data_IF_472866151562
#
_entry.id   IF_472866151562
#
_cell.length_a   1.000
_cell.length_b   1.000
_cell.length_c   1.000
_cell.angle_alpha   90.00
_cell.angle_beta   90.00
_cell.angle_gamma   90.00
#
_symmetry.space_group_name_H-M   'P 1'
#
loop_
_entity.id
_entity.type
_entity.pdbx_description
1 polymer ?
#
# COMPACT_ATOMS: atom_id res chain seq x y z
N UNK A 1 -10.85 -32.23 -9.40
CA UNK A 1 -10.85 -31.10 -9.51
C UNK A 1 -10.71 -30.88 -7.87
N UNK A 2 -9.77 -30.07 -8.01
CA UNK A 2 -8.95 -29.73 -6.31
C UNK A 2 -9.51 -28.76 -5.55
N UNK A 3 -10.62 -28.40 -4.13
CA UNK A 3 -11.26 -27.63 -3.62
C UNK A 3 -10.78 -26.78 -3.29
N UNK A 4 -8.90 -26.49 -2.65
CA UNK A 4 -8.26 -25.38 -2.58
C UNK A 4 -8.01 -24.07 -3.72
N UNK A 5 -7.40 -25.14 -4.87
CA UNK A 5 -7.61 -24.56 -5.82
C UNK A 5 -8.80 -24.39 -6.77
N UNK A 6 -10.03 -24.52 -6.54
CA UNK A 6 -11.04 -23.81 -6.89
C UNK A 6 -11.60 -23.01 -6.26
N UNK A 7 -11.42 -22.95 -4.82
CA UNK A 7 -11.66 -21.44 -3.75
C UNK A 7 -10.73 -20.49 -4.09
N UNK A 8 -9.30 -20.70 -4.28
CA UNK A 8 -8.37 -19.90 -4.60
C UNK A 8 -8.54 -19.04 -6.33
N UNK A 9 -8.83 -20.26 -7.21
CA UNK A 9 -9.40 -19.78 -8.37
C UNK A 9 -10.39 -18.68 -8.27
N UNK A 10 -11.54 -18.53 -7.65
CA UNK A 10 -13.06 -18.53 -8.01
C UNK A 10 -12.49 -16.72 -6.95
N UNK A 11 -11.54 -16.83 -5.93
CA UNK A 11 -11.00 -15.51 -4.95
C UNK A 11 -10.35 -14.77 -6.13
N UNK A 12 -9.23 -15.18 -6.70
CA UNK A 12 -8.54 -14.80 -7.85
C UNK A 12 -9.63 -13.60 -8.64
N UNK A 13 -10.61 -15.01 -9.38
CA UNK A 13 -11.59 -14.01 -10.35
C UNK A 13 -11.86 -12.88 -9.77
N UNK A 14 -12.45 -12.81 -8.80
CA UNK A 14 -13.56 -11.34 -7.89
C UNK A 14 -12.33 -10.69 -7.70
N UNK A 15 -11.21 -10.65 -7.87
CA UNK A 15 -10.07 -9.42 -7.43
C UNK A 15 -9.53 -9.02 -8.72
N UNK A 16 -9.27 -9.69 -9.96
CA UNK A 16 -8.54 -9.41 -10.95
C UNK A 16 -9.08 -10.62 -11.96
N UNK A 17 -8.84 -9.67 -13.57
CA UNK A 17 -8.84 -10.41 -14.68
C UNK A 17 -7.27 -11.21 -15.39
N UNK A 18 -6.09 -10.15 -14.73
CA UNK A 18 -4.98 -10.97 -15.13
C UNK A 18 -4.01 -11.94 -14.55
N UNK A 19 -3.99 -12.09 -13.07
CA UNK A 19 -3.66 -12.93 -12.66
C UNK A 19 -4.28 -14.24 -12.15
N UNK A 20 -3.48 -15.44 -12.29
CA UNK A 20 -4.56 -16.82 -12.06
C UNK A 20 -2.86 -17.39 -11.23
N UNK A 21 -3.60 -17.82 -10.63
CA UNK A 21 -3.35 -19.02 -9.68
C UNK A 21 -2.31 -20.07 -10.66
N UNK A 22 -1.43 -20.39 -9.92
CA UNK A 22 -0.48 -21.59 -10.91
C UNK A 22 -1.18 -23.09 -10.66
N UNK A 23 -1.04 -23.46 -12.01
CA UNK A 23 -1.48 -24.84 -11.83
C UNK A 23 -2.83 -25.03 -11.87
N UNK A 24 -3.98 -24.33 -11.51
CA UNK A 24 -5.07 -24.42 -11.93
C UNK A 24 -6.02 -23.87 -12.53
N UNK A 25 -5.15 -24.78 -13.95
CA UNK A 25 -5.91 -24.01 -15.18
C UNK A 25 -7.57 -25.04 -15.22
N UNK A 26 -7.74 -26.48 -14.73
CA UNK A 26 -8.88 -26.81 -15.39
C UNK A 26 -9.95 -26.54 -14.08
N UNK A 27 -9.39 -25.49 -12.89
CA UNK A 27 -10.54 -24.77 -12.05
C UNK A 27 -11.14 -23.49 -12.70
N UNK A 28 -10.20 -22.81 -13.65
CA UNK A 28 -10.50 -21.34 -13.95
C UNK A 28 -11.93 -21.83 -15.62
N UNK A 29 -11.52 -23.16 -15.97
CA UNK A 29 -12.35 -23.57 -16.83
C UNK A 29 -13.19 -24.19 -16.02
N UNK A 30 -13.24 -24.82 -15.28
CA UNK A 30 -14.72 -25.27 -14.76
C UNK A 30 -15.25 -24.01 -14.16
N UNK A 31 -14.96 -22.78 -13.52
CA UNK A 31 -15.37 -21.85 -12.95
C UNK A 31 -16.39 -20.72 -14.28
N UNK A 32 -15.52 -20.65 -15.35
CA UNK A 32 -15.96 -19.91 -16.59
C UNK A 32 -17.18 -20.74 -17.38
N UNK A 33 -17.00 -21.92 -17.24
CA UNK A 33 -18.32 -22.66 -17.78
C UNK A 33 -19.66 -22.64 -16.72
N UNK A 34 -19.39 -22.37 -15.60
CA UNK A 34 -20.69 -22.52 -14.21
C UNK A 34 -20.98 -21.55 -13.95
N UNK A 35 -20.02 -20.07 -13.92
CA UNK A 35 -20.70 -19.03 -13.12
C UNK A 35 -21.19 -17.86 -14.39
N UNK A 36 -22.25 -17.01 -13.87
CA UNK A 36 -22.39 -16.04 -14.66
C UNK A 36 -21.27 -14.73 -14.89
N UNK A 37 -21.03 -14.44 -15.72
CA UNK A 37 -19.86 -13.45 -16.19
C UNK A 37 -20.47 -12.12 -16.23
N UNK A 38 -21.32 -11.78 -16.08
CA UNK A 38 -21.83 -10.66 -15.55
C UNK A 38 -21.52 -10.48 -14.44
N UNK A 39 -22.29 -11.13 -13.99
CA UNK A 39 -21.90 -11.11 -11.89
C UNK A 39 -21.08 -11.13 -11.70
N UNK A 40 -19.90 -11.67 -11.88
CA UNK A 40 -18.68 -11.76 -11.86
C UNK A 40 -17.94 -10.43 -12.07
N UNK A 41 -18.25 -9.75 -13.32
CA UNK A 41 -17.38 -8.27 -13.39
C UNK A 41 -18.10 -7.11 -12.23
N UNK A 42 -19.39 -7.21 -12.08
CA UNK A 42 -19.75 -6.52 -10.78
C UNK A 42 -19.46 -6.61 -9.81
N UNK A 43 -19.54 -8.03 -9.32
CA UNK A 43 -18.82 -7.97 -7.99
C UNK A 43 -17.39 -8.12 -7.94
N UNK A 44 -15.90 -8.14 -9.16
CA UNK A 44 -15.32 -7.73 -9.04
C UNK A 44 -15.00 -6.04 -8.76
N UNK A 45 -15.88 -5.27 -9.25
CA UNK A 45 -15.67 -4.03 -9.21
C UNK A 45 -16.16 -3.74 -7.84
N UNK A 46 -17.44 -4.50 -7.55
CA UNK A 46 -17.69 -3.74 -5.91
C UNK A 46 -16.68 -4.14 -4.82
N UNK A 47 -15.85 -5.01 -5.09
CA UNK A 47 -14.52 -5.39 -4.39
C UNK A 47 -13.30 -4.90 -4.57
N UNK A 48 -13.19 -4.11 -5.31
CA UNK A 48 -11.73 -3.55 -5.91
C UNK A 48 -12.35 -1.83 -5.34
N UNK A 49 -13.68 -1.37 -5.13
CA UNK A 49 -13.98 -0.23 -4.61
C UNK A 49 -13.97 -0.29 -2.90
N UNK A 50 -14.51 -1.33 -2.65
CA UNK A 50 -14.32 -1.32 -1.39
C UNK A 50 -13.46 -1.69 -0.70
N UNK A 51 -12.13 -2.27 -1.18
CA UNK A 51 -11.04 -2.07 -1.44
C UNK A 51 -10.62 -0.76 -1.08
N UNK A 52 -10.36 0.09 -2.13
CA UNK A 52 -10.59 0.97 -2.00
C UNK A 52 -10.78 2.13 -1.29
N UNK A 53 -12.14 1.71 -0.78
CA UNK A 53 -12.47 2.24 0.66
C UNK A 53 -11.83 2.13 1.86
N UNK A 54 -11.55 0.99 2.23
CA UNK A 54 -10.42 0.69 3.20
C UNK A 54 -9.43 1.27 3.58
N UNK A 55 -9.08 1.26 2.18
CA UNK A 55 -7.22 1.87 2.22
C UNK A 55 -7.20 3.17 2.21
N UNK A 56 -8.22 3.57 1.64
CA UNK A 56 -8.92 5.49 1.62
C UNK A 56 -9.02 5.51 3.37
N UNK A 57 -9.63 5.07 3.90
CA UNK A 57 -10.45 5.45 5.45
C UNK A 57 -9.01 5.17 6.60
N UNK A 58 -8.08 4.23 6.17
CA UNK A 58 -7.12 3.89 7.06
C UNK A 58 -5.41 4.72 6.84
N UNK A 59 -5.39 5.03 5.69
CA UNK A 59 -4.47 5.66 5.45
C UNK A 59 -4.47 7.32 6.14
N UNK A 60 -3.26 7.80 6.60
CA UNK A 60 -3.08 8.67 7.53
C UNK A 60 -2.96 10.34 6.31
N UNK A 61 -2.11 10.18 5.35
CA UNK A 61 -1.72 11.43 4.51
C UNK A 61 -2.30 10.90 2.68
N UNK A 62 -1.90 10.18 2.29
CA UNK A 62 -2.88 9.55 0.83
C UNK A 62 -3.81 10.31 0.25
N UNK A 63 -4.89 9.82 1.56
CA UNK A 63 -6.44 10.37 1.02
C UNK A 63 -6.66 12.38 0.44
N UNK A 64 -5.36 12.88 1.01
CA UNK A 64 -5.18 14.24 1.45
C UNK A 64 -4.94 14.56 0.08
N UNK A 65 -4.25 14.16 -0.73
CA UNK A 65 -3.97 14.73 -2.05
C UNK A 65 -4.12 13.72 -3.08
N UNK A 66 -5.32 12.41 -2.88
CA UNK A 66 -5.19 12.28 -3.72
C UNK A 66 -7.04 11.62 -3.67
N UNK A 67 -7.98 12.13 -5.14
CA UNK A 67 -8.94 11.67 -5.27
C UNK A 67 -9.23 10.01 -5.10
N UNK A 68 -10.13 9.84 -5.10
CA UNK A 68 -11.12 8.42 -4.82
C UNK A 68 -10.90 7.87 -6.06
N UNK A 69 -10.61 8.04 -7.44
CA UNK A 69 -10.72 8.06 -8.76
C UNK A 69 -8.79 7.63 -8.76
N UNK A 70 -8.33 8.52 -8.54
CA UNK A 70 -6.81 8.11 -8.44
C UNK A 70 -6.26 6.71 -7.41
N UNK A 71 -7.05 6.93 -6.67
CA UNK A 71 -6.79 5.77 -5.63
C UNK A 71 -7.28 4.40 -6.20
N UNK A 72 -8.43 4.73 -6.69
CA UNK A 72 -9.23 3.20 -7.37
C UNK A 72 -8.61 2.66 -8.56
N UNK A 73 -7.78 3.59 -9.29
CA UNK A 73 -7.25 3.16 -10.36
C UNK A 73 -5.52 2.98 -10.04
N UNK A 74 -5.06 3.42 -8.60
CA UNK A 74 -4.20 2.28 -8.37
C UNK A 74 -4.25 1.07 -7.54
N UNK A 75 -5.84 1.03 -6.95
CA UNK A 75 -5.71 -0.28 -6.10
C UNK A 75 -6.41 -1.32 -7.10
N UNK A 76 -7.11 -0.90 -8.50
CA UNK A 76 -7.28 -1.92 -9.70
C UNK A 76 -5.79 -2.46 -9.49
N UNK A 77 -4.55 -1.74 -10.15
CA UNK A 77 -3.39 -2.04 -10.58
C UNK A 77 -3.14 -2.90 -9.54
N UNK A 78 -3.45 -2.82 -8.04
CA UNK A 78 -2.74 -3.25 -7.18
C UNK A 78 -3.15 -4.74 -7.29
N UNK A 79 -4.48 -4.99 -7.38
CA UNK A 79 -5.34 -6.18 -7.61
C UNK A 79 -4.67 -6.71 -8.17
N UNK A 80 -4.36 -6.93 -9.79
CA UNK A 80 -3.83 -7.02 -10.92
C UNK A 80 -2.40 -7.24 -10.73
N UNK A 81 -1.32 -7.54 -9.63
CA UNK A 81 -0.45 -7.59 -8.92
C UNK A 81 0.01 -8.63 -8.50
N UNK A 82 1.17 -9.46 -8.28
CA UNK A 82 1.40 -10.74 -7.66
C UNK A 82 1.79 -10.00 -6.18
N UNK A 83 1.85 -8.60 -5.70
CA UNK A 83 1.99 -7.88 -4.79
C UNK A 83 0.84 -8.48 -3.91
N UNK A 84 -0.42 -8.40 -4.55
CA UNK A 84 -1.61 -8.30 -3.65
C UNK A 84 -1.93 -9.85 -3.24
N UNK A 85 -1.57 -11.04 -4.16
CA UNK A 85 -1.64 -12.10 -3.73
C UNK A 85 -0.60 -13.07 -2.82
N UNK A 86 0.80 -12.06 -2.60
CA UNK A 86 1.73 -12.75 -2.01
C UNK A 86 1.78 -11.38 -0.72
N UNK A 87 1.26 -12.20 0.26
CA UNK A 87 1.50 -11.94 1.59
C UNK A 87 2.81 -11.97 2.56
N UNK A 88 3.39 -11.19 2.53
CA UNK A 88 4.67 -11.01 3.31
C UNK A 88 5.01 -10.96 4.53
N UNK A 89 3.66 -11.02 5.66
CA UNK A 89 3.27 -10.88 6.59
C UNK A 89 3.27 -9.87 7.34
N UNK A 90 3.02 -8.69 6.04
CA UNK A 90 2.73 -6.95 6.21
C UNK A 90 1.52 -6.34 6.39
N UNK A 91 1.06 -5.74 6.91
CA UNK A 91 -0.03 -4.99 6.84
C UNK A 91 -0.42 -4.92 5.23
N UNK A 92 -1.91 -4.50 5.17
CA UNK A 92 -2.26 -4.28 3.79
C UNK A 92 -1.72 -2.64 3.01
N UNK A 93 -2.07 -1.95 4.33
CA UNK A 93 -1.93 -0.56 4.15
C UNK A 93 -0.07 -0.59 3.28
N UNK A 94 0.98 -1.38 4.23
CA UNK A 94 1.91 -1.33 3.93
C UNK A 94 2.22 -1.98 2.65
N UNK A 95 1.66 -3.08 2.40
CA UNK A 95 1.77 -3.74 0.88
C UNK A 95 1.37 -3.66 0.12
N UNK A 96 0.35 -2.55 0.02
CA UNK A 96 -0.30 -1.60 -1.27
C UNK A 96 0.98 -0.54 -1.23
N UNK A 97 1.14 0.65 -0.40
CA UNK A 97 2.00 1.46 -0.66
C UNK A 97 3.34 0.50 -1.14
N UNK A 98 3.70 -0.11 -0.89
CA UNK A 98 5.12 -0.62 -2.00
C UNK A 98 5.04 -1.05 -2.99
N UNK A 99 3.78 -1.51 -3.35
CA UNK A 99 3.33 -1.78 -4.42
C UNK A 99 3.34 -0.58 -5.34
N UNK A 100 2.51 0.18 -4.55
CA UNK A 100 2.96 1.59 -5.58
C UNK A 100 4.02 2.47 -5.62
N UNK A 101 4.78 2.48 -4.32
CA UNK A 101 6.06 3.00 -4.26
C UNK A 101 7.45 2.20 -5.61
N UNK A 102 7.16 0.96 -5.94
CA UNK A 102 7.86 0.76 -6.72
C UNK A 102 7.35 0.27 -8.00
N UNK A 103 5.98 0.16 -8.80
CA UNK A 103 5.20 0.06 -9.49
C UNK A 103 4.37 0.63 -10.10
N UNK A 104 4.40 2.17 -9.71
CA UNK A 104 3.03 3.24 -10.21
C UNK A 104 4.38 4.02 -10.91
N UNK A 105 3.45 4.64 -11.91
CA UNK A 105 3.64 5.81 -12.45
C UNK A 105 3.71 7.25 -11.78
N UNK A 106 3.73 7.54 -10.81
CA UNK A 106 3.54 8.40 -9.72
C UNK A 106 4.56 9.01 -9.94
N UNK A 107 5.10 10.09 -9.77
CA UNK A 107 6.19 10.97 -9.47
C UNK A 107 6.82 10.84 -8.12
N UNK A 108 7.86 10.78 -8.19
CA UNK A 108 8.28 10.73 -6.27
C UNK A 108 8.14 11.57 -5.53
N UNK A 109 7.57 12.51 -5.89
CA UNK A 109 6.96 13.93 -4.42
C UNK A 109 5.20 12.54 -4.35
N UNK A 110 4.66 12.17 -5.34
CA UNK A 110 3.89 11.28 -4.81
C UNK A 110 3.53 10.20 -4.25
N UNK A 111 5.08 9.28 -4.48
CA UNK A 111 5.61 8.08 -4.46
C UNK A 111 5.91 7.86 -2.67
N UNK A 112 6.63 9.60 -2.25
CA UNK A 112 7.03 9.78 -1.14
C UNK A 112 5.87 9.99 -0.14
N UNK A 113 4.38 10.38 -0.63
CA UNK A 113 3.27 10.11 0.41
C UNK A 113 2.72 8.99 0.65
N UNK A 114 2.94 7.53 -0.12
CA UNK A 114 2.46 6.24 -0.08
C UNK A 114 3.67 5.29 0.92
N UNK A 115 4.80 5.86 0.46
CA UNK A 115 6.15 5.82 1.17
C UNK A 115 5.97 5.94 3.28
N UNK A 116 5.71 7.30 3.49
CA UNK A 116 5.10 7.84 4.63
C UNK A 116 3.85 6.78 5.33
N UNK A 117 2.59 6.76 4.53
CA UNK A 117 1.70 5.86 5.23
C UNK A 117 2.19 4.63 5.30
N UNK A 118 2.85 3.72 4.18
CA UNK A 118 3.54 2.48 4.30
C UNK A 118 4.00 2.30 5.85
N UNK A 119 5.15 3.50 5.75
CA UNK A 119 6.11 2.93 6.99
C UNK A 119 5.05 3.41 8.14
N UNK A 120 4.58 4.21 8.19
CA UNK A 120 3.61 4.53 9.33
C UNK A 120 2.82 3.31 9.59
N UNK A 121 1.83 2.23 9.22
CA UNK A 121 1.62 1.73 8.96
C UNK A 121 2.36 0.37 9.67
N UNK A 122 3.21 0.02 9.12
CA UNK A 122 4.34 -1.07 9.08
C UNK A 122 4.54 -1.15 10.60
N UNK A 123 4.88 0.05 11.49
CA UNK A 123 5.58 0.76 12.48
C UNK A 123 4.80 0.40 13.37
N UNK A 124 3.74 0.80 13.17
CA UNK A 124 2.24 0.84 14.25
C UNK A 124 1.54 -1.07 15.02
N UNK A 125 2.11 -1.65 13.65
CA UNK A 125 1.38 -2.99 13.99
C UNK A 125 3.14 -3.41 14.36
N UNK A 126 4.25 -3.36 14.84
CA UNK A 126 5.21 -3.74 14.60
C UNK A 126 5.31 -4.45 13.73
N UNK A 127 5.19 -4.55 12.46
CA UNK A 127 5.83 -5.49 11.49
C UNK A 127 7.11 -5.64 10.98
N UNK A 128 7.82 -6.78 10.98
CA UNK A 128 8.87 -7.68 11.13
C UNK A 128 9.49 -7.57 9.91
N UNK A 129 8.69 -7.49 8.76
CA UNK A 129 8.86 -7.79 7.63
C UNK A 129 8.57 -6.46 6.85
N UNK A 130 9.09 -5.59 7.45
CA UNK A 130 9.11 -3.93 6.20
C UNK A 130 9.48 -3.61 4.96
N UNK A 131 8.66 -3.70 4.06
CA UNK A 131 9.73 -3.66 2.70
C UNK A 131 10.53 -2.29 1.91
N UNK A 132 10.96 -1.86 3.88
CA UNK A 132 11.64 -0.67 3.48
C UNK A 132 13.20 -0.66 3.82
N UNK A 133 14.13 -0.61 3.31
CA UNK A 133 15.76 -0.61 3.47
C UNK A 133 15.66 0.09 4.97
N UNK A 134 15.01 0.35 6.18
CA UNK A 134 15.18 1.49 6.95
C UNK A 134 16.14 0.61 7.98
N UNK A 135 16.59 1.71 9.01
CA UNK A 135 16.74 1.11 10.13
C UNK A 135 16.01 1.07 11.44
N UNK A 136 16.23 0.00 11.64
CA UNK A 136 15.04 -0.16 12.75
C UNK A 136 15.76 -0.93 13.87
N UNK A 137 15.36 0.31 15.00
CA UNK A 137 15.99 0.71 16.34
C UNK A 137 14.91 0.40 17.97
N UNK A 138 14.76 -0.94 18.27
CA UNK A 138 14.21 -1.28 19.45
C UNK A 138 15.01 -0.88 20.70
N UNK A 139 14.28 0.24 21.25
CA UNK A 139 14.69 0.93 22.50
C UNK A 139 14.50 0.52 23.70
N UNK A 140 13.06 -0.44 24.02
CA UNK A 140 12.67 -0.90 24.82
C UNK A 140 11.47 -2.15 24.32
N UNK A 141 11.18 -3.04 24.95
CA UNK A 141 9.47 -3.81 24.22
C UNK A 141 8.39 -2.79 24.02
N UNK A 142 8.46 -1.95 24.63
CA UNK A 142 7.47 -0.92 24.52
C UNK A 142 7.50 0.30 22.95
N UNK A 143 8.85 0.12 22.41
CA UNK A 143 9.21 1.21 21.66
C UNK A 143 9.81 1.06 20.31
N UNK A 144 9.47 1.44 19.08
CA UNK A 144 10.66 1.00 18.15
C UNK A 144 10.65 2.81 17.22
N UNK A 145 11.56 2.74 16.65
CA UNK A 145 12.00 3.15 15.51
C UNK A 145 12.39 3.04 14.40
N UNK A 146 11.74 3.66 13.18
CA UNK A 146 12.09 3.19 11.72
C UNK A 146 12.97 4.41 11.39
N UNK A 147 14.35 4.67 10.52
CA UNK A 147 14.85 5.41 9.96
C UNK A 147 15.19 5.18 8.38
N UNK A 148 14.87 6.22 7.22
CA UNK A 148 14.89 5.55 6.01
C UNK A 148 15.16 7.61 5.83
N UNK A 149 16.15 7.25 4.21
CA UNK A 149 16.72 8.42 3.98
C UNK A 149 16.06 8.48 2.52
N UNK A 150 15.96 9.72 2.36
CA UNK A 150 14.94 10.50 1.19
C UNK A 150 15.83 11.29 0.52
N UNK A 151 15.82 11.11 -0.92
CA UNK A 151 16.64 12.46 -1.98
C UNK A 151 15.90 13.69 -1.52
N UNK A 152 15.12 13.95 -0.76
CA UNK A 152 14.44 14.89 -1.02
C UNK A 152 13.67 15.67 0.22
N UNK A 153 14.05 16.73 1.02
CA UNK A 153 13.60 17.55 1.65
C UNK A 153 12.22 18.58 1.83
N UNK A 154 11.68 18.36 2.68
CA UNK A 154 10.46 18.75 3.09
C UNK A 154 9.76 19.44 4.55
N UNK A 155 9.20 20.57 4.34
CA UNK A 155 9.06 21.01 5.38
C UNK A 155 7.41 19.70 6.19
N UNK A 156 7.43 18.59 7.03
CA UNK A 156 6.99 17.95 7.45
C UNK A 156 5.00 18.95 8.26
N UNK A 157 4.96 19.71 8.30
CA UNK A 157 4.05 20.63 8.93
C UNK A 157 3.35 21.31 7.29
N UNK A 158 4.03 20.94 6.36
CA UNK A 158 3.05 21.18 5.04
C UNK A 158 2.19 20.44 4.22
N UNK A 159 2.61 18.77 5.37
CA UNK A 159 1.37 17.68 4.97
C UNK A 159 0.48 18.16 5.26
N UNK A 160 0.18 18.93 6.14
CA UNK A 160 -0.88 19.54 7.19
C UNK A 160 -1.77 20.36 6.87
N UNK A 161 -0.89 21.44 6.35
CA UNK A 161 -1.40 22.66 5.57
C UNK A 161 -1.86 22.93 4.30
N UNK A 162 -0.73 21.99 3.26
CA UNK A 162 -1.11 22.33 2.15
C UNK A 162 -2.80 21.56 1.40
N UNK A 163 -3.12 21.89 0.60
CA UNK A 163 -4.05 21.72 -0.37
C UNK A 163 -4.25 20.60 -1.24
N UNK A 164 -2.61 20.95 -1.90
CA UNK A 164 -2.53 19.84 -3.08
C UNK A 164 -1.00 19.61 -2.73
N UNK A 165 -0.41 18.52 -3.23
CA UNK A 165 1.08 18.17 -3.34
C UNK A 165 2.15 19.33 -3.73
N UNK A 166 1.21 20.12 -4.87
CA UNK A 166 2.06 21.13 -5.71
C UNK A 166 2.08 22.58 -4.81
N UNK A 167 1.21 22.53 -3.64
CA UNK A 167 1.74 23.68 -2.49
C UNK A 167 3.24 23.54 -1.64
N UNK A 168 3.61 21.92 -1.66
CA UNK A 168 5.02 21.52 -0.77
C UNK A 168 5.64 21.53 -1.69
N UNK A 169 7.00 22.36 -1.63
CA UNK A 169 8.42 22.71 -2.02
C UNK A 169 8.92 21.64 -1.36
N UNK A 170 9.44 20.73 -2.16
CA UNK A 170 10.38 19.59 -2.01
C UNK A 170 11.51 20.23 -2.73
N UNK A 171 13.19 20.09 -1.73
CA UNK A 171 14.34 20.31 -2.24
C UNK A 171 14.89 19.43 -2.30
N UNK A 172 15.76 19.52 -3.52
CA UNK A 172 16.54 18.50 -3.25
C UNK A 172 17.65 17.76 -2.94
N UNK A 173 17.24 17.59 -1.77
CA UNK A 173 18.26 17.23 -0.41
C UNK A 173 18.20 16.21 0.32
N UNK A 174 19.46 15.51 0.63
CA UNK A 174 18.97 14.35 1.37
C UNK A 174 18.36 15.02 3.03
N UNK A 175 17.32 13.89 3.30
CA UNK A 175 16.92 13.60 4.49
C UNK A 175 16.71 12.66 5.43
N UNK A 176 16.31 12.46 6.38
CA UNK A 176 16.05 11.38 7.36
C UNK A 176 14.85 11.67 8.03
N UNK A 177 13.77 10.60 7.22
CA UNK A 177 12.71 10.23 8.16
C UNK A 177 12.70 9.87 8.84
N UNK A 178 12.31 10.28 9.90
CA UNK A 178 12.22 9.11 11.57
C UNK A 178 10.75 9.10 11.95
N UNK A 179 10.16 7.73 12.40
CA UNK A 179 8.69 7.30 12.82
C UNK A 179 9.31 6.46 14.20
N UNK A 180 8.70 7.54 14.89
CA UNK A 180 8.95 6.77 16.77
C UNK A 180 7.45 6.38 17.09
N UNK A 181 7.42 4.77 17.16
CA UNK A 181 6.28 4.49 17.69
C UNK A 181 6.42 4.32 19.70
N UNK A 182 5.55 5.19 20.50
CA UNK A 182 5.56 4.42 21.46
C UNK A 182 4.35 4.34 21.72
N UNK A 183 4.02 3.38 22.97
CA UNK A 183 2.92 2.44 22.87
C UNK A 183 1.43 2.99 22.46
N UNK A 184 1.79 2.57 20.76
CA UNK A 184 0.79 2.82 19.63
C UNK A 184 0.53 4.25 19.41
N UNK A 185 1.69 5.45 19.49
CA UNK A 185 1.43 6.22 19.25
C UNK A 185 2.71 7.11 18.33
N UNK A 186 2.38 7.20 16.75
CA UNK A 186 3.69 7.69 16.08
C UNK A 186 3.87 8.54 16.09
N UNK A 187 5.10 9.21 15.82
CA UNK A 187 6.04 10.93 16.33
C UNK A 187 6.48 10.44 14.67
N UNK A 188 6.25 11.62 13.87
CA UNK A 188 7.17 11.88 13.05
C UNK A 188 7.92 12.60 13.07
N UNK A 189 9.04 12.62 12.17
CA UNK A 189 9.99 13.65 11.78
C UNK A 189 11.15 13.75 10.46
N UNK A 190 11.31 15.11 10.03
CA UNK A 190 12.11 14.31 8.79
C UNK A 190 13.21 16.02 9.02
N UNK A 191 14.46 15.16 9.28
CA UNK A 191 15.14 16.12 9.17
C UNK A 191 16.56 16.04 7.89
N UNK A 192 17.12 17.16 7.04
CA UNK A 192 18.10 17.64 6.82
C UNK A 192 18.77 16.51 7.21
N UNK A 193 20.24 15.75 6.33
CA UNK A 193 21.00 14.69 6.29
C UNK A 193 22.19 16.32 6.43
N UNK A 194 23.43 16.42 7.08
CA UNK A 194 24.51 17.06 6.56
C UNK A 194 25.36 16.34 5.12
#
# INVERSE_FOLDING_TARGET
MDAKKLQKAYVSMLYSDCYRIKDADKEYQYLAQTMDSERLLVERAARQRNLRTVLYSDMHFSPRFFSKEQFLSLVIAYCESDSFWNWNSRTLIESFCSFVVEKSDLTEEEKTIFLIDGIYSGISTNSKNSPWQSEINHISGKSTTEEIILDKYFPLSALNKAASLSDITFENKTACLRLHNENGKVAISLKETA
#
